data_IF_278811859137
#
_entry.id   IF_278811859137
#
_cell.length_a   1.000
_cell.length_b   1.000
_cell.length_c   1.000
_cell.angle_alpha   90.00
_cell.angle_beta   90.00
_cell.angle_gamma   90.00
#
_symmetry.space_group_name_H-M   'P 1'
#
loop_
_entity.id
_entity.type
_entity.pdbx_description
1 polymer ?
#
# COMPACT_ATOMS: atom_id res chain seq x y z
N UNK A 1 -26.55 24.30 10.96
CA UNK A 1 -27.41 22.63 10.64
C UNK A 1 -26.06 21.97 10.13
N UNK A 2 -24.69 21.50 10.88
CA UNK A 2 -23.89 20.14 9.93
C UNK A 2 -22.95 20.38 11.35
N UNK A 3 -23.64 19.34 12.09
CA UNK A 3 -22.63 18.53 13.63
C UNK A 3 -23.88 17.57 13.96
N UNK A 4 -24.54 16.88 13.55
CA UNK A 4 -25.83 16.21 13.62
C UNK A 4 -25.48 14.39 13.41
N UNK A 5 -24.27 14.00 12.68
CA UNK A 5 -24.01 12.99 12.04
C UNK A 5 -23.14 12.48 12.68
N UNK A 6 -22.43 12.35 13.46
CA UNK A 6 -20.92 11.50 14.19
C UNK A 6 -21.18 10.28 14.51
N UNK A 7 -22.45 9.72 14.55
CA UNK A 7 -22.70 8.54 15.69
C UNK A 7 -23.81 7.27 14.56
N UNK A 8 -23.17 7.69 12.92
CA UNK A 8 -23.54 6.29 12.52
C UNK A 8 -22.35 5.39 12.63
N UNK A 9 -22.21 4.28 13.21
CA UNK A 9 -21.09 3.27 13.50
C UNK A 9 -20.94 2.72 12.16
N UNK A 10 -19.80 2.77 11.73
CA UNK A 10 -19.04 2.42 11.05
C UNK A 10 -18.62 1.04 10.71
N UNK A 11 -19.88 0.84 10.00
CA UNK A 11 -19.97 -1.05 9.98
C UNK A 11 -19.63 -1.81 8.68
N UNK A 12 -19.77 -1.15 7.72
CA UNK A 12 -19.66 -1.49 6.53
C UNK A 12 -18.42 -1.44 6.01
N UNK A 13 -17.62 -2.49 4.70
CA UNK A 13 -16.23 -2.20 4.44
C UNK A 13 -16.04 -1.37 3.40
N UNK A 14 -14.82 -0.71 3.08
CA UNK A 14 -14.51 0.32 2.37
C UNK A 14 -14.07 -0.35 1.23
N UNK A 15 -15.10 0.78 -0.29
CA UNK A 15 -15.10 0.81 -1.47
C UNK A 15 -14.01 0.60 -1.85
N UNK A 16 -13.56 0.24 -3.25
CA UNK A 16 -12.38 0.02 -3.92
C UNK A 16 -12.34 1.84 -4.19
N UNK A 17 -12.73 2.49 -4.12
CA UNK A 17 -12.34 4.05 -4.27
C UNK A 17 -12.33 4.83 -3.18
N UNK A 18 -12.33 4.55 -2.01
CA UNK A 18 -12.27 4.77 -0.82
C UNK A 18 -10.43 4.38 -0.52
N UNK A 19 -10.58 3.27 -0.58
CA UNK A 19 -9.19 2.64 -0.54
C UNK A 19 -7.93 3.42 -1.37
N UNK A 20 -8.47 3.84 -2.79
CA UNK A 20 -7.79 4.03 -3.66
C UNK A 20 -7.16 5.65 -2.76
N UNK A 21 -8.58 6.12 -2.57
CA UNK A 21 -7.90 7.83 -2.11
C UNK A 21 -7.34 7.85 -0.66
N UNK A 22 -7.20 6.77 0.20
CA UNK A 22 -6.65 6.49 1.24
C UNK A 22 -4.86 6.11 1.12
N UNK A 23 -4.37 5.79 -0.04
CA UNK A 23 -3.20 5.37 -0.81
C UNK A 23 -2.63 6.73 -1.59
N UNK A 24 -3.54 7.38 -1.93
CA UNK A 24 -3.42 8.57 -3.13
C UNK A 24 -3.11 9.97 -1.82
N UNK A 25 -3.66 9.77 -0.70
CA UNK A 25 -3.62 10.25 0.79
C UNK A 25 -1.91 9.52 1.34
N UNK A 26 -1.61 9.23 1.02
CA UNK A 26 -0.33 8.26 1.63
C UNK A 26 -0.68 7.67 3.17
N UNK A 27 -2.19 7.04 3.18
CA UNK A 27 -2.29 6.40 4.40
C UNK A 27 -2.01 4.83 3.59
N UNK A 28 -1.37 3.96 4.38
CA UNK A 28 -1.73 2.35 4.33
C UNK A 28 -0.99 1.79 5.71
N UNK A 29 -1.54 0.35 5.53
CA UNK A 29 -1.14 -0.78 6.52
C UNK A 29 0.24 -0.63 6.24
N UNK A 30 1.12 -0.16 7.36
CA UNK A 30 2.48 -0.14 7.67
C UNK A 30 2.91 -0.81 9.10
N UNK A 31 3.55 -1.86 9.00
CA UNK A 31 4.55 -1.95 10.50
C UNK A 31 5.59 -2.13 10.15
N UNK A 32 6.19 -1.04 11.42
CA UNK A 32 7.76 -0.85 11.08
C UNK A 32 8.55 -1.86 11.60
N UNK A 33 7.96 -3.05 12.66
CA UNK A 33 8.19 -4.28 12.96
C UNK A 33 8.75 -5.06 11.82
N UNK A 34 7.87 -5.78 10.89
CA UNK A 34 8.28 -6.29 9.85
C UNK A 34 10.05 -5.29 9.07
N UNK A 35 10.00 -4.57 8.63
CA UNK A 35 11.15 -3.52 8.02
C UNK A 35 12.52 -3.76 8.86
N UNK A 36 11.94 -3.98 10.49
CA UNK A 36 13.07 -3.42 11.55
C UNK A 36 13.96 -5.09 11.51
N UNK A 37 12.81 -6.31 11.57
CA UNK A 37 13.43 -7.58 11.63
C UNK A 37 13.85 -8.05 10.24
N UNK A 38 12.96 -7.68 9.00
CA UNK A 38 14.13 -8.32 7.87
C UNK A 38 15.24 -7.65 7.59
N UNK A 39 15.89 -5.99 7.88
CA UNK A 39 17.27 -5.54 8.45
C UNK A 39 17.97 -6.64 9.52
N UNK A 40 17.16 -7.05 10.43
CA UNK A 40 17.90 -7.89 11.25
C UNK A 40 18.64 -9.23 10.84
N UNK A 41 17.55 -9.88 10.34
CA UNK A 41 17.94 -11.17 9.51
C UNK A 41 18.52 -11.24 8.17
N UNK A 42 18.81 -9.72 7.45
CA UNK A 42 19.55 -9.88 6.76
C UNK A 42 21.03 -9.69 6.77
N UNK A 43 20.99 -8.94 8.20
CA UNK A 43 22.65 -9.11 8.86
C UNK A 43 23.13 -10.37 9.47
N UNK A 44 22.10 -11.18 10.09
CA UNK A 44 22.17 -12.88 10.16
C UNK A 44 22.84 -13.43 8.89
N UNK A 45 22.06 -13.20 7.76
CA UNK A 45 22.41 -13.85 6.81
C UNK A 45 23.64 -13.28 6.06
N UNK A 46 24.14 -12.04 6.28
CA UNK A 46 25.15 -11.67 5.70
C UNK A 46 26.41 -12.13 6.76
N UNK A 47 26.14 -12.11 7.82
CA UNK A 47 27.32 -12.72 8.75
C UNK A 47 27.53 -14.30 9.16
N UNK A 48 27.06 -15.11 8.25
CA UNK A 48 26.79 -16.19 8.24
C UNK A 48 27.59 -16.68 6.88
N UNK A 49 27.02 -15.91 5.61
CA UNK A 49 27.62 -16.21 4.46
C UNK A 49 28.96 -15.67 4.63
N UNK A 50 28.92 -14.36 4.93
CA UNK A 50 30.38 -13.03 4.50
C UNK A 50 31.23 -12.78 5.47
N UNK A 51 31.05 -13.27 6.44
CA UNK A 51 32.33 -13.09 7.71
C UNK A 51 33.53 -13.27 7.77
N UNK A 52 33.83 -14.73 7.10
CA UNK A 52 34.73 -14.81 6.72
C UNK A 52 35.75 -13.76 5.95
N UNK A 53 34.76 -13.17 4.60
CA UNK A 53 35.64 -12.63 3.90
C UNK A 53 35.86 -11.31 4.16
N UNK A 54 34.74 -10.78 5.10
CA UNK A 54 35.03 -9.75 6.24
C UNK A 54 35.94 -9.30 7.03
N UNK A 55 36.36 -10.51 7.48
CA UNK A 55 36.81 -10.74 8.91
C UNK A 55 38.17 -11.27 8.22
N UNK A 56 38.76 -11.63 7.54
CA UNK A 56 39.95 -11.77 6.35
C UNK A 56 40.56 -10.59 6.02
N UNK A 57 39.12 -9.64 5.14
CA UNK A 57 39.64 -7.84 5.04
C UNK A 57 40.06 -7.33 5.90
N UNK A 58 39.44 -7.55 7.54
CA UNK A 58 39.49 -6.73 8.51
C UNK A 58 41.57 -7.07 8.58
N UNK A 59 41.35 -8.12 8.75
CA UNK A 59 43.04 -9.04 9.12
C UNK A 59 43.78 -8.28 8.22
N UNK A 60 43.68 -8.77 7.08
CA UNK A 60 45.04 -8.02 5.83
C UNK A 60 45.01 -6.52 6.37
N UNK A 61 43.98 -5.78 6.32
CA UNK A 61 43.85 -3.91 6.50
C UNK A 61 45.03 -3.69 7.91
N UNK A 62 44.61 -4.73 9.27
CA UNK A 62 45.32 -4.51 10.42
C UNK A 62 46.68 -4.99 10.17
N UNK A 63 47.24 -6.29 9.23
CA UNK A 63 48.58 -6.24 9.33
C UNK A 63 49.25 -5.65 8.83
N UNK A 64 48.21 -4.66 7.37
CA UNK A 64 49.03 -3.70 6.17
C UNK A 64 49.25 -2.71 7.52
N UNK A 65 48.34 -2.14 8.05
CA UNK A 65 48.67 -0.73 8.95
C UNK A 65 50.05 -1.07 9.81
N UNK A 66 49.91 -2.25 10.63
CA UNK A 66 50.91 -2.51 11.35
C UNK A 66 52.65 -2.97 10.71
N UNK A 67 52.26 -3.46 9.99
CA UNK A 67 53.53 -3.09 8.36
C UNK A 67 54.13 -2.27 8.66
N UNK A 68 52.97 -0.93 8.23
CA UNK A 68 54.06 0.27 7.64
C UNK A 68 53.80 1.09 8.62
N UNK A 69 53.51 1.32 10.34
CA UNK A 69 53.92 2.24 11.18
C UNK A 69 54.51 2.63 11.42
N UNK A 70 55.93 2.60 10.81
CA UNK A 70 57.71 2.69 10.84
C UNK A 70 58.08 3.18 9.78
N UNK A 71 57.45 3.74 8.58
CA UNK A 71 57.51 3.57 7.20
C UNK A 71 56.93 4.74 6.61
N UNK A 72 55.61 5.08 7.35
CA UNK A 72 55.44 6.72 6.90
C UNK A 72 55.89 7.70 7.29
N UNK A 73 56.38 9.15 6.88
CA UNK A 73 57.42 10.41 7.59
C UNK A 73 55.40 10.73 8.00
N UNK A 74 55.95 11.56 9.14
CA UNK A 74 54.81 12.34 9.80
C UNK A 74 54.87 13.78 9.05
N UNK A 75 54.17 13.64 7.75
CA UNK A 75 53.99 14.83 7.14
C UNK A 75 52.64 14.33 6.67
N UNK A 76 52.11 16.30 5.95
CA UNK A 76 50.43 15.74 5.78
C UNK A 76 50.00 15.40 4.64
N UNK A 77 50.82 15.03 3.58
CA UNK A 77 50.89 14.33 2.49
C UNK A 77 50.42 12.76 2.88
N UNK A 78 51.52 12.00 3.56
CA UNK A 78 51.73 11.08 3.77
C UNK A 78 50.71 10.53 4.53
N UNK A 79 49.96 11.61 5.47
CA UNK A 79 48.68 11.23 6.18
C UNK A 79 47.39 11.23 5.50
N UNK A 80 47.77 12.27 4.46
CA UNK A 80 46.22 12.33 3.25
C UNK A 80 46.31 11.03 2.96
N UNK A 81 47.55 10.49 2.53
CA UNK A 81 47.21 9.06 1.33
C UNK A 81 46.85 8.15 2.55
N UNK A 82 47.67 8.14 3.86
CA UNK A 82 47.00 6.27 4.30
C UNK A 82 45.21 6.99 5.08
N UNK A 83 44.84 8.07 5.33
CA UNK A 83 43.41 8.38 5.75
C UNK A 83 42.47 7.61 4.24
N UNK A 84 43.42 8.28 3.36
CA UNK A 84 42.47 7.72 1.79
C UNK A 84 42.55 6.33 1.22
N UNK A 85 43.76 5.78 1.67
CA UNK A 85 43.70 4.31 1.67
C UNK A 85 42.82 3.59 2.44
N UNK A 86 43.16 4.05 4.00
CA UNK A 86 42.00 3.08 4.64
C UNK A 86 40.84 3.12 4.96
N UNK A 87 40.52 4.47 4.36
CA UNK A 87 38.77 5.05 4.27
C UNK A 87 38.48 3.94 3.19
N UNK A 88 39.02 3.82 1.64
CA UNK A 88 38.63 3.59 0.63
C UNK A 88 39.01 1.49 0.94
N UNK A 89 39.83 1.32 1.80
CA UNK A 89 39.65 0.15 1.78
C UNK A 89 38.36 -0.54 2.86
N UNK A 90 38.10 0.47 4.20
CA UNK A 90 37.16 0.12 5.02
C UNK A 90 35.95 0.52 4.19
N UNK A 91 35.57 1.07 3.28
CA UNK A 91 34.65 1.22 2.20
C UNK A 91 34.40 -0.12 1.36
N UNK A 92 34.99 -0.70 0.95
CA UNK A 92 34.87 -1.90 0.20
C UNK A 92 34.40 -3.16 0.92
N UNK A 93 35.13 -2.98 2.59
CA UNK A 93 35.01 -4.05 3.37
C UNK A 93 33.50 -4.33 3.70
N UNK A 94 32.81 -2.59 3.91
CA UNK A 94 31.18 -2.36 4.39
C UNK A 94 30.61 -2.67 3.61
N UNK A 95 31.00 -2.14 2.50
CA UNK A 95 30.28 -2.09 0.90
C UNK A 95 28.69 -3.48 0.65
N UNK A 96 29.27 -4.57 0.92
CA UNK A 96 28.47 -5.71 0.49
C UNK A 96 27.22 -5.90 1.98
N UNK A 97 27.87 -5.30 3.25
CA UNK A 97 27.08 -5.12 4.24
C UNK A 97 25.96 -3.78 3.90
N UNK A 98 26.39 -2.74 3.42
CA UNK A 98 25.53 -1.72 3.42
C UNK A 98 24.95 -1.95 1.83
N UNK A 99 25.19 -2.53 1.13
CA UNK A 99 24.40 -3.32 -0.09
C UNK A 99 23.06 -3.97 0.32
N UNK A 100 23.59 -4.92 1.59
CA UNK A 100 22.42 -6.26 1.63
C UNK A 100 21.41 -5.33 2.41
N UNK A 101 21.70 -4.74 3.61
CA UNK A 101 20.72 -4.08 4.40
C UNK A 101 19.67 -3.04 3.50
N UNK A 102 20.42 -2.44 2.96
CA UNK A 102 19.57 -0.77 1.71
C UNK A 102 18.75 -1.72 0.91
N UNK A 103 19.19 -2.83 0.31
CA UNK A 103 18.46 -3.58 -0.17
C UNK A 103 17.21 -4.47 -0.04
N UNK A 104 17.45 -5.25 1.14
CA UNK A 104 16.57 -5.68 2.15
C UNK A 104 15.37 -4.63 2.76
N UNK A 105 16.14 -3.38 3.31
CA UNK A 105 15.04 -2.12 4.04
C UNK A 105 14.20 -1.66 2.39
N UNK A 106 14.78 -1.59 1.51
CA UNK A 106 13.65 -1.15 0.43
C UNK A 106 12.81 -2.43 -0.17
N UNK A 107 12.95 -3.54 -0.36
CA UNK A 107 12.54 -4.45 -0.74
C UNK A 107 11.17 -5.12 0.59
N UNK A 108 11.61 -4.68 2.11
CA UNK A 108 11.43 -4.75 2.76
C UNK A 108 9.67 -3.69 3.11
N UNK A 109 9.70 -2.74 2.68
CA UNK A 109 9.14 -1.61 2.85
C UNK A 109 8.21 -1.79 1.54
N UNK A 110 8.67 -2.29 -0.21
CA UNK A 110 8.10 -2.29 -1.12
C UNK A 110 6.79 -3.21 -0.87
N UNK A 111 7.39 -4.76 -0.65
CA UNK A 111 6.53 -5.56 -0.10
C UNK A 111 5.52 -5.35 0.72
N UNK A 112 5.32 -4.41 1.51
CA UNK A 112 4.77 -4.66 2.81
C UNK A 112 3.40 -3.32 2.49
N UNK A 113 3.65 -2.46 1.47
CA UNK A 113 3.20 -1.17 1.16
C UNK A 113 2.92 -0.71 -0.11
N UNK A 114 3.73 -1.44 -1.54
CA UNK A 114 3.57 -1.42 -2.40
C UNK A 114 4.08 -0.08 -3.02
N UNK A 115 4.39 -0.06 -4.29
CA UNK A 115 4.07 1.36 -5.03
C UNK A 115 3.19 2.58 -4.51
N UNK A 116 3.66 3.43 -3.55
CA UNK A 116 2.53 4.63 -3.11
C UNK A 116 3.27 5.84 -3.22
N UNK A 117 2.95 6.71 -4.41
CA UNK A 117 3.38 7.91 -4.65
C UNK A 117 2.40 9.05 -4.09
N UNK A 118 2.74 10.12 -2.53
CA UNK A 118 1.92 10.97 -2.67
C UNK A 118 2.42 11.73 -1.85
N UNK A 119 2.47 13.20 -2.76
CA UNK A 119 2.80 14.47 -2.23
C UNK A 119 2.17 14.99 -1.30
N UNK A 120 0.78 14.82 -0.37
CA UNK A 120 0.32 15.27 0.54
C UNK A 120 1.17 15.32 1.52
N UNK A 121 1.46 14.46 2.02
CA UNK A 121 2.16 14.30 3.55
C UNK A 121 3.47 15.21 3.25
N UNK A 122 4.39 15.57 2.34
CA UNK A 122 5.08 16.63 2.07
C UNK A 122 4.87 18.21 2.36
N UNK A 123 3.37 18.34 2.40
CA UNK A 123 2.93 19.93 2.04
C UNK A 123 2.84 19.91 4.03
N UNK A 124 3.14 21.34 4.08
CA UNK A 124 3.29 21.52 5.57
C UNK A 124 1.66 21.98 6.34
N UNK A 125 1.17 21.01 7.34
CA UNK A 125 0.21 21.20 7.49
C UNK A 125 0.21 22.11 9.24
N UNK A 126 0.18 23.01 9.60
CA UNK A 126 0.42 23.69 10.83
C UNK A 126 -0.55 22.83 11.80
N UNK A 127 -1.22 22.23 11.25
CA UNK A 127 -2.32 21.56 11.96
C UNK A 127 -1.93 20.33 12.95
N UNK A 128 -0.59 19.72 12.09
CA UNK A 128 0.35 18.97 12.82
C UNK A 128 1.98 19.38 13.83
N UNK A 129 1.33 20.82 14.20
CA UNK A 129 2.50 21.33 14.90
C UNK A 129 1.98 21.53 15.92
N UNK A 130 0.36 21.46 16.53
CA UNK A 130 -0.21 22.03 17.66
C UNK A 130 0.22 21.07 18.88
N UNK A 131 1.32 21.50 19.88
CA UNK A 131 1.98 20.67 20.89
C UNK A 131 0.44 20.05 21.17
N UNK A 132 -0.31 20.68 22.29
CA UNK A 132 -1.27 20.42 22.98
C UNK A 132 -2.16 18.75 22.02
N UNK A 133 -2.42 19.21 21.15
CA UNK A 133 -2.34 17.50 20.35
C UNK A 133 -1.45 16.76 20.29
N UNK A 134 0.19 17.23 20.08
CA UNK A 134 1.00 16.22 20.11
C UNK A 134 1.14 15.62 21.36
N UNK A 135 1.03 16.60 22.85
CA UNK A 135 0.42 16.08 24.37
C UNK A 135 -0.74 14.82 24.28
N UNK A 136 -1.95 15.32 23.84
CA UNK A 136 -2.54 14.03 23.35
C UNK A 136 -2.82 12.92 22.96
N UNK A 137 -1.33 12.65 21.86
CA UNK A 137 -1.03 11.38 20.85
C UNK A 137 -0.80 11.09 21.94
N UNK A 138 0.78 11.26 22.61
CA UNK A 138 1.75 10.47 23.45
C UNK A 138 0.97 9.71 24.74
N UNK A 139 -0.22 10.61 25.18
CA UNK A 139 -0.89 9.87 26.64
C UNK A 139 -2.24 9.06 25.56
N UNK A 140 -1.78 9.11 24.47
CA UNK A 140 -3.88 7.99 24.10
C UNK A 140 -3.26 6.26 24.49
N UNK A 141 -4.79 5.91 24.46
CA UNK A 141 -4.70 4.26 24.44
C UNK A 141 -3.77 3.65 23.58
N UNK A 142 -3.35 4.04 22.36
CA UNK A 142 -2.70 3.39 21.40
C UNK A 142 -1.53 3.79 21.93
N UNK A 143 -0.45 4.68 22.67
CA UNK A 143 0.56 4.90 23.01
C UNK A 143 1.09 4.10 24.12
N UNK A 144 -0.29 3.57 24.93
CA UNK A 144 -0.21 2.87 26.25
C UNK A 144 -0.06 1.45 25.82
N UNK A 145 -0.55 1.15 24.64
CA UNK A 145 -0.71 -0.08 23.83
C UNK A 145 0.70 -0.50 23.61
N UNK A 146 1.04 0.42 22.56
CA UNK A 146 2.39 0.57 21.86
C UNK A 146 3.82 0.27 23.07
N UNK A 147 3.52 1.06 24.16
CA UNK A 147 4.46 1.05 25.48
C UNK A 147 4.34 -0.52 25.54
N UNK A 148 3.14 -1.48 26.11
CA UNK A 148 2.99 -2.27 26.49
C UNK A 148 3.93 -3.52 25.94
N UNK A 149 3.52 -3.47 24.51
CA UNK A 149 4.00 -4.23 22.76
C UNK A 149 5.21 -3.68 23.24
N UNK A 150 6.49 -2.78 23.53
CA UNK A 150 7.54 -2.83 23.51
C UNK A 150 8.31 -3.71 24.43
N UNK A 151 7.86 -3.51 25.84
CA UNK A 151 8.15 -3.73 27.03
C UNK A 151 8.44 -4.85 26.75
N UNK A 152 7.36 -5.93 26.18
CA UNK A 152 7.28 -7.04 26.31
C UNK A 152 8.14 -7.68 25.22
N UNK A 153 8.58 -6.64 24.22
CA UNK A 153 9.99 -7.30 23.14
C UNK A 153 10.56 -7.23 23.98
N UNK A 154 11.25 -6.47 24.80
CA UNK A 154 12.55 -6.56 25.24
C UNK A 154 12.76 -7.70 26.29
N UNK A 155 11.93 -7.61 26.91
CA UNK A 155 11.64 -8.85 28.08
C UNK A 155 12.10 -10.04 27.30
N UNK A 156 10.96 -10.45 26.20
CA UNK A 156 11.43 -11.82 25.33
C UNK A 156 12.97 -11.82 24.86
N UNK A 157 13.15 -10.72 24.48
CA UNK A 157 14.69 -11.07 23.83
C UNK A 157 15.72 -11.34 25.00
N UNK A 158 15.59 -10.03 25.93
CA UNK A 158 16.02 -10.44 27.34
C UNK A 158 16.32 -11.96 27.81
N UNK A 159 14.68 -12.36 28.03
CA UNK A 159 14.41 -14.18 27.94
C UNK A 159 15.70 -14.47 27.60
N UNK A 160 15.35 -14.61 25.28
CA UNK A 160 16.28 -15.71 24.90
C UNK A 160 17.71 -15.11 25.12
N UNK A 161 17.96 -14.19 25.50
CA UNK A 161 19.56 -14.08 25.54
C UNK A 161 19.98 -14.98 26.69
N UNK A 162 19.24 -14.83 27.62
CA UNK A 162 19.38 -15.20 29.44
C UNK A 162 19.41 -16.79 29.14
N UNK A 163 18.55 -17.29 28.51
CA UNK A 163 18.52 -18.65 28.59
C UNK A 163 19.63 -19.35 27.65
N UNK A 164 19.80 -18.45 26.38
CA UNK A 164 20.80 -19.07 25.53
C UNK A 164 22.42 -18.76 26.12
N UNK A 165 22.94 -17.76 26.65
CA UNK A 165 24.14 -17.27 27.71
C UNK A 165 23.74 -18.96 28.61
N UNK A 166 22.76 -19.07 29.94
CA UNK A 166 22.57 -19.55 30.40
C UNK A 166 23.23 -20.92 30.15
N UNK A 167 22.78 -21.49 28.82
CA UNK A 167 22.85 -22.64 28.06
C UNK A 167 24.28 -22.88 27.72
N UNK A 168 25.12 -22.08 27.51
CA UNK A 168 26.75 -21.68 27.72
C UNK A 168 27.61 -22.40 28.70
N UNK A 169 26.80 -21.93 29.65
CA UNK A 169 27.79 -21.69 30.95
C UNK A 169 28.74 -23.12 30.81
N UNK A 170 28.08 -24.56 30.40
CA UNK A 170 29.42 -25.24 30.88
C UNK A 170 30.18 -25.57 29.69
N UNK A 171 30.24 -24.83 28.66
CA UNK A 171 31.33 -24.42 27.68
C UNK A 171 32.25 -23.72 28.03
N UNK A 172 31.95 -22.65 29.17
CA UNK A 172 33.40 -22.13 29.97
C UNK A 172 34.38 -22.49 29.78
N UNK A 173 34.46 -23.77 31.08
CA UNK A 173 35.85 -24.91 30.97
C UNK A 173 36.53 -25.42 30.34
N UNK A 174 35.90 -25.71 28.79
CA UNK A 174 36.49 -25.81 28.09
C UNK A 174 36.99 -25.05 26.92
N UNK A 175 37.34 -23.78 27.17
CA UNK A 175 37.55 -22.42 26.45
C UNK A 175 38.74 -22.22 27.20
N UNK A 176 39.10 -22.55 28.43
CA UNK A 176 40.39 -22.22 28.84
C UNK A 176 41.54 -23.10 28.36
N UNK A 177 41.10 -23.82 27.89
CA UNK A 177 41.98 -25.40 26.54
C UNK A 177 42.42 -24.68 25.96
N UNK A 178 41.64 -23.51 24.96
CA UNK A 178 41.37 -23.16 23.56
C UNK A 178 42.36 -21.98 23.12
N UNK A 179 43.08 -21.80 22.12
CA UNK A 179 43.87 -20.46 21.74
C UNK A 179 42.90 -19.37 21.49
N UNK A 180 43.52 -18.27 20.81
CA UNK A 180 42.53 -17.28 20.76
C UNK A 180 41.63 -17.36 19.79
N UNK A 181 42.46 -17.87 18.59
CA UNK A 181 41.33 -18.26 17.30
C UNK A 181 40.28 -18.83 17.42
N UNK A 182 40.51 -19.92 18.36
CA UNK A 182 39.41 -20.85 19.09
C UNK A 182 37.93 -20.52 19.64
N UNK A 183 38.58 -19.94 20.82
CA UNK A 183 37.98 -18.69 21.53
C UNK A 183 37.22 -17.66 20.64
N UNK A 184 37.87 -16.78 19.69
CA UNK A 184 36.41 -16.12 19.03
C UNK A 184 36.08 -16.78 17.84
N UNK A 185 36.18 -17.59 17.53
CA UNK A 185 35.01 -18.78 16.96
C UNK A 185 34.23 -19.07 17.51
N UNK A 186 34.61 -19.69 18.65
CA UNK A 186 33.43 -19.82 19.84
C UNK A 186 32.19 -18.74 20.32
N UNK A 187 32.65 -17.67 20.44
CA UNK A 187 32.10 -16.41 20.78
C UNK A 187 31.12 -15.94 19.64
N UNK A 188 31.78 -15.90 17.97
CA UNK A 188 31.35 -16.14 16.65
C UNK A 188 30.37 -17.09 16.61
N UNK A 189 30.28 -17.93 17.05
CA UNK A 189 29.07 -19.16 17.09
C UNK A 189 27.93 -19.36 17.92
N UNK A 190 28.43 -18.71 18.97
CA UNK A 190 27.23 -18.56 20.05
C UNK A 190 26.84 -16.74 19.74
N UNK A 191 27.09 -16.03 19.43
CA UNK A 191 26.80 -14.74 19.00
C UNK A 191 25.37 -15.04 18.01
N UNK A 192 25.83 -15.42 16.53
CA UNK A 192 25.28 -16.60 15.50
C UNK A 192 23.67 -17.08 16.17
N UNK A 193 24.25 -17.92 17.11
CA UNK A 193 22.76 -18.71 17.72
C UNK A 193 22.28 -17.63 18.59
N UNK A 194 22.70 -16.61 19.11
CA UNK A 194 21.61 -15.66 19.93
C UNK A 194 21.11 -15.03 18.80
N UNK A 195 21.59 -14.31 18.04
CA UNK A 195 20.95 -13.38 17.00
C UNK A 195 19.86 -14.24 16.42
N UNK A 196 20.05 -15.69 15.54
CA UNK A 196 19.27 -16.46 14.64
C UNK A 196 17.66 -16.49 15.85
N UNK A 197 18.02 -17.06 17.44
CA UNK A 197 17.08 -16.98 17.84
C UNK A 197 16.06 -15.79 18.50
N UNK A 198 16.52 -15.28 18.83
CA UNK A 198 16.20 -13.76 19.03
C UNK A 198 15.46 -13.53 17.57
N UNK A 199 16.09 -13.67 16.59
CA UNK A 199 15.31 -12.86 15.12
C UNK A 199 14.27 -14.03 15.29
N UNK A 200 13.61 -15.55 15.24
CA UNK A 200 12.85 -15.56 14.86
C UNK A 200 11.99 -15.40 15.76
N UNK A 201 12.23 -15.40 17.29
CA UNK A 201 10.56 -14.54 18.20
C UNK A 201 10.34 -13.59 17.37
N UNK A 202 11.16 -12.64 16.79
CA UNK A 202 10.44 -11.34 16.49
C UNK A 202 10.43 -11.49 15.07
N UNK A 203 10.56 -12.23 14.42
CA UNK A 203 9.73 -12.32 13.42
C UNK A 203 8.45 -12.73 13.40
N UNK A 204 8.20 -13.96 14.53
CA UNK A 204 6.40 -13.99 14.79
C UNK A 204 5.86 -12.84 15.45
N UNK A 205 6.64 -12.33 16.52
CA UNK A 205 5.70 -10.84 16.49
C UNK A 205 5.72 -10.04 15.85
N UNK A 206 6.62 -9.72 14.80
CA UNK A 206 6.39 -9.03 13.26
C UNK A 206 5.23 -9.43 12.64
N UNK A 207 5.18 -10.75 12.73
CA UNK A 207 3.91 -11.29 11.67
C UNK A 207 2.82 -10.59 12.61
N UNK A 208 2.58 -10.88 14.02
CA UNK A 208 1.38 -10.91 14.66
C UNK A 208 1.34 -8.74 14.56
N UNK A 209 1.96 -8.19 14.92
CA UNK A 209 2.03 -6.66 14.95
C UNK A 209 1.34 -6.31 13.28
N UNK A 210 1.82 -6.52 12.65
CA UNK A 210 1.19 -6.36 10.71
C UNK A 210 -0.14 -6.67 10.97
N UNK A 211 -0.62 -8.17 11.13
CA UNK A 211 -1.91 -8.39 11.13
C UNK A 211 -2.61 -7.39 11.75
N UNK A 212 -2.24 -6.79 13.20
CA UNK A 212 -3.17 -5.85 14.08
C UNK A 212 -3.29 -4.85 13.23
N UNK A 213 -1.86 -4.17 12.35
CA UNK A 213 -1.51 -2.92 11.93
C UNK A 213 -2.93 -3.11 10.77
N UNK A 214 -3.03 -4.07 10.22
CA UNK A 214 -3.61 -4.46 8.56
C UNK A 214 -5.26 -4.03 9.53
N UNK A 215 -5.45 -5.14 10.25
CA UNK A 215 -6.87 -4.71 10.83
C UNK A 215 -7.13 -3.63 11.34
N UNK A 216 -6.46 -3.06 11.81
CA UNK A 216 -6.45 -1.43 12.77
C UNK A 216 -6.55 -0.34 11.74
N UNK A 217 -6.00 -1.16 10.23
CA UNK A 217 -5.86 0.17 9.17
C UNK A 217 -7.58 -0.27 8.49
N UNK A 218 -7.81 -1.17 8.15
CA UNK A 218 -9.40 -2.19 7.44
C UNK A 218 -10.50 -1.49 8.07
N UNK A 219 -10.56 -1.44 9.99
CA UNK A 219 -11.51 -1.04 10.63
C UNK A 219 -11.15 0.61 10.65
N UNK A 220 -10.51 1.44 10.76
CA UNK A 220 -10.20 2.30 10.28
C UNK A 220 -10.87 3.28 8.81
N UNK A 221 -10.62 2.37 8.21
CA UNK A 221 -11.38 2.85 6.66
C UNK A 221 -12.78 1.94 6.16
N UNK A 222 -13.46 1.84 7.23
CA UNK A 222 -15.03 1.06 7.43
C UNK A 222 -15.81 2.64 6.74
N UNK A 223 -16.94 1.87 6.23
CA UNK A 223 -17.69 3.39 5.82
C UNK A 223 -18.97 3.11 7.10
N UNK A 224 -19.68 4.03 6.94
CA UNK A 224 -21.29 4.05 7.48
C UNK A 224 -22.00 3.64 5.99
N UNK A 225 -23.20 3.41 6.52
CA UNK A 225 -24.50 2.99 5.20
C UNK A 225 -24.62 4.33 4.58
N UNK A 226 -24.72 4.90 5.05
CA UNK A 226 -24.74 6.47 4.25
C UNK A 226 -23.88 7.29 3.67
N UNK A 227 -22.51 7.19 4.33
CA UNK A 227 -21.41 7.07 3.29
C UNK A 227 -21.49 6.40 1.89
N UNK A 228 -21.87 4.93 2.13
CA UNK A 228 -21.71 4.45 0.01
C UNK A 228 -22.37 4.43 -0.29
N UNK A 229 -24.14 5.17 0.18
CA UNK A 229 -24.99 5.79 -0.62
C UNK A 229 -24.64 6.67 -1.66
N UNK A 230 -23.88 7.56 -0.61
CA UNK A 230 -23.64 9.09 -1.34
C UNK A 230 -22.36 8.85 -2.31
N UNK A 231 -21.57 7.76 -1.87
CA UNK A 231 -20.41 7.42 -2.71
C UNK A 231 -20.62 6.77 -3.91
N UNK A 232 -21.50 6.12 -4.08
CA UNK A 232 -22.82 5.65 -4.89
C UNK A 232 -23.08 6.47 -6.11
N UNK A 233 -23.79 7.43 -5.10
CA UNK A 233 -24.58 8.68 -6.14
C UNK A 233 -23.63 9.60 -6.64
N UNK A 234 -22.22 9.18 -5.87
CA UNK A 234 -21.24 10.20 -6.39
C UNK A 234 -20.62 9.88 -8.21
N UNK A 235 -20.59 8.33 -8.08
CA UNK A 235 -19.63 7.87 -8.88
C UNK A 235 -20.95 7.26 -10.09
N UNK A 236 -21.95 6.77 -9.52
CA UNK A 236 -22.84 6.30 -11.25
C UNK A 236 -23.89 7.11 -11.31
N UNK A 237 -23.83 8.00 -10.23
CA UNK A 237 -24.82 9.55 -10.38
C UNK A 237 -26.34 9.65 -9.61
N UNK A 238 -26.89 10.28 -9.45
CA UNK A 238 -28.65 10.05 -8.70
C UNK A 238 -29.17 9.07 -9.52
N UNK A 239 -29.69 7.36 -9.05
CA UNK A 239 -30.92 6.97 -9.88
C UNK A 239 -31.88 7.58 -10.20
N UNK A 240 -32.65 8.98 -9.23
CA UNK A 240 -33.43 9.57 -9.96
C UNK A 240 -33.05 10.40 -11.07
N UNK A 241 -32.04 11.01 -10.77
CA UNK A 241 -31.47 11.65 -12.25
C UNK A 241 -31.04 10.62 -13.51
N UNK A 242 -30.65 9.66 -13.39
CA UNK A 242 -30.59 8.91 -14.59
C UNK A 242 -31.95 8.29 -14.84
N UNK A 243 -33.08 8.13 -13.94
CA UNK A 243 -34.69 7.46 -14.24
C UNK A 243 -34.70 9.15 -15.29
N UNK A 244 -34.65 9.87 -14.74
CA UNK A 244 -35.41 11.26 -15.27
C UNK A 244 -34.61 11.64 -16.67
N UNK A 245 -33.91 11.44 -16.73
CA UNK A 245 -32.94 12.13 -18.32
C UNK A 245 -33.33 10.23 -19.06
N UNK A 246 -33.28 9.39 -18.61
CA UNK A 246 -33.94 7.91 -19.42
C UNK A 246 -35.43 8.13 -19.61
N UNK A 247 -36.16 9.24 -19.02
CA UNK A 247 -37.24 9.42 -19.26
C UNK A 247 -37.39 10.70 -20.19
N UNK A 248 -37.12 11.58 -20.04
CA UNK A 248 -36.82 12.51 -21.42
C UNK A 248 -36.45 12.43 -22.61
N UNK A 249 -35.22 11.70 -22.47
CA UNK A 249 -34.77 10.60 -23.61
C UNK A 249 -35.82 9.99 -24.65
N UNK A 250 -36.36 8.99 -24.03
CA UNK A 250 -37.59 8.29 -24.56
C UNK A 250 -38.83 9.38 -24.95
N UNK A 251 -39.30 10.46 -24.28
CA UNK A 251 -40.00 11.32 -24.54
C UNK A 251 -39.52 12.45 -26.02
N UNK A 252 -38.35 12.52 -26.04
CA UNK A 252 -38.20 13.18 -27.28
C UNK A 252 -37.72 11.80 -28.36
N UNK A 253 -37.45 11.15 -28.21
CA UNK A 253 -37.38 9.93 -29.33
C UNK A 253 -38.64 9.53 -29.30
N UNK A 254 -39.60 9.57 -28.44
CA UNK A 254 -41.44 9.55 -29.26
C UNK A 254 -41.64 10.74 -29.93
N UNK A 255 -41.19 12.17 -29.74
CA UNK A 255 -41.78 13.39 -30.59
C UNK A 255 -41.00 13.54 -31.73
N UNK A 256 -39.47 12.77 -31.90
CA UNK A 256 -38.98 12.98 -33.08
C UNK A 256 -39.74 11.77 -33.78
N UNK A 257 -40.59 10.59 -33.48
CA UNK A 257 -40.77 9.72 -34.22
C UNK A 257 -42.03 9.95 -34.85
N UNK A 258 -42.62 10.87 -34.29
CA UNK A 258 -44.40 11.56 -33.99
C UNK A 258 -44.15 12.63 -35.38
N UNK A 259 -42.92 13.38 -35.49
CA UNK A 259 -42.69 14.64 -35.96
C UNK A 259 -42.05 13.31 -37.52
N UNK A 260 -41.54 12.49 -37.71
CA UNK A 260 -40.70 11.59 -38.36
C UNK A 260 -42.31 10.91 -39.40
N UNK A 261 -43.46 10.98 -38.47
CA UNK A 261 -44.62 10.18 -39.46
C UNK A 261 -45.82 11.42 -40.09
N UNK A 262 -44.98 12.51 -39.70
CA UNK A 262 -45.70 13.42 -41.31
C UNK A 262 -45.39 13.43 -42.47
N UNK A 263 -43.64 12.15 -42.03
CA UNK A 263 -43.22 12.49 -44.20
C UNK A 263 -43.45 11.35 -44.42
N UNK A 264 -44.53 10.17 -43.61
CA UNK A 264 -44.73 8.83 -44.15
C UNK A 264 -45.67 9.32 -45.25
N UNK A 265 -45.49 8.00 -46.67
CA UNK A 265 -46.09 8.18 -47.80
C UNK A 265 -47.51 6.84 -47.65
N UNK A 266 -46.83 6.28 -46.59
CA UNK A 266 -48.61 5.25 -46.32
C UNK A 266 -48.36 4.80 -44.80
N UNK A 267 -49.40 4.63 -44.03
CA UNK A 267 -49.90 4.07 -42.92
C UNK A 267 -50.19 2.80 -42.64
N UNK A 268 -49.92 1.94 -42.25
CA UNK A 268 -50.47 0.76 -42.30
C UNK A 268 -50.70 0.47 -40.98
N UNK A 269 -52.39 0.23 -40.45
CA UNK A 269 -52.77 -0.18 -39.37
C UNK A 269 -53.41 -1.22 -39.52
N UNK A 270 -53.32 -1.85 -38.35
CA UNK A 270 -53.94 -3.26 -37.64
C UNK A 270 -55.01 -2.48 -36.78
N UNK A 271 -56.63 -2.66 -36.85
CA UNK A 271 -57.50 -1.56 -36.53
C UNK A 271 -57.29 -1.21 -34.55
N UNK A 272 -56.91 -2.56 -34.39
CA UNK A 272 -56.99 -2.24 -32.48
C UNK A 272 -55.64 -2.32 -31.61
N UNK A 273 -54.46 -2.45 -32.77
CA UNK A 273 -53.61 -2.46 -32.06
C UNK A 273 -52.15 -2.00 -32.60
N UNK A 274 -51.90 -1.73 -33.81
CA UNK A 274 -50.80 -1.21 -34.33
C UNK A 274 -50.81 -0.18 -35.60
N UNK A 275 -49.94 1.01 -35.54
CA UNK A 275 -49.96 1.71 -36.54
C UNK A 275 -49.11 1.61 -37.07
N UNK A 276 -48.01 1.33 -38.53
CA UNK A 276 -46.76 1.64 -39.38
C UNK A 276 -46.94 3.05 -40.15
N UNK A 277 -45.68 3.41 -39.58
CA UNK A 277 -45.50 4.72 -41.07
C UNK A 277 -44.51 4.36 -42.07
N UNK A 278 -44.64 4.17 -43.30
CA UNK A 278 -43.20 3.59 -43.80
C UNK A 278 -43.55 4.87 -45.06
N UNK A 279 -41.98 5.20 -45.33
CA UNK A 279 -41.37 5.84 -46.47
C UNK A 279 -41.10 5.32 -47.28
N UNK A 280 -41.80 5.26 -49.11
CA UNK A 280 -40.70 4.57 -50.13
C UNK A 280 -41.21 5.65 -51.41
N UNK A 281 -39.58 5.86 -51.97
CA UNK A 281 -39.57 6.76 -53.27
C UNK A 281 -38.79 5.84 -53.72
N UNK A 282 -39.74 5.26 -55.22
CA UNK A 282 -38.99 4.64 -55.98
C UNK A 282 -37.60 4.46 -56.68
N UNK A 283 -37.31 5.92 -56.71
CA UNK A 283 -36.05 6.70 -57.81
C UNK A 283 -35.20 6.22 -56.97
N UNK A 284 -34.88 6.26 -55.13
CA UNK A 284 -34.01 6.52 -54.59
C UNK A 284 -34.13 5.58 -52.95
N UNK A 285 -34.68 4.67 -53.14
CA UNK A 285 -35.07 3.21 -52.22
C UNK A 285 -35.08 2.08 -52.53
N UNK A 286 -34.23 1.14 -52.03
CA UNK A 286 -34.54 -0.30 -52.73
C UNK A 286 -35.40 -1.10 -51.88
N UNK A 287 -35.73 -0.53 -50.43
CA UNK A 287 -36.78 -0.79 -49.88
C UNK A 287 -37.69 -0.21 -48.94
N UNK A 288 -39.17 -0.35 -48.44
CA UNK A 288 -39.91 0.76 -47.74
C UNK A 288 -39.48 1.27 -46.35
N UNK A 289 -38.94 2.16 -45.97
CA UNK A 289 -38.64 2.36 -44.47
C UNK A 289 -39.46 2.88 -43.64
N UNK A 290 -39.17 2.59 -42.28
CA UNK A 290 -39.85 2.07 -41.03
C UNK A 290 -39.76 3.46 -40.64
N UNK A 291 -40.68 5.16 -40.11
CA UNK A 291 -40.41 6.42 -40.08
C UNK A 291 -40.95 6.33 -38.58
N UNK A 292 -42.23 5.39 -38.46
CA UNK A 292 -42.57 5.62 -37.33
C UNK A 292 -43.45 4.08 -36.90
N UNK A 293 -43.56 4.19 -35.57
CA UNK A 293 -44.24 2.58 -35.36
C UNK A 293 -44.86 3.13 -33.69
N UNK A 294 -46.38 2.13 -33.64
CA UNK A 294 -46.85 2.70 -31.94
C UNK A 294 -47.74 1.24 -32.25
N UNK A 295 -47.96 1.32 -30.77
CA UNK A 295 -49.17 0.23 -30.23
C UNK A 295 -50.26 1.18 -29.08
N UNK A 296 -51.70 0.71 -29.21
CA UNK A 296 -52.41 1.41 -28.76
C UNK A 296 -52.72 3.10 -28.70
N UNK A 297 -53.01 4.21 -27.97
CA UNK A 297 -52.76 5.45 -27.56
C UNK A 297 -51.80 6.02 -28.69
N UNK A 298 -50.76 5.28 -28.74
CA UNK A 298 -49.47 6.33 -29.93
C UNK A 298 -50.01 5.46 -31.53
N UNK A 299 -50.50 4.77 -31.53
CA UNK A 299 -51.17 4.30 -32.55
C UNK A 299 -52.53 5.02 -33.25
N UNK A 300 -53.21 5.37 -32.44
CA UNK A 300 -54.20 6.39 -32.80
C UNK A 300 -53.82 7.51 -32.79
N UNK A 301 -52.56 8.11 -32.09
CA UNK A 301 -52.35 9.10 -32.80
C UNK A 301 -51.24 9.48 -33.84
N UNK A 302 -50.75 8.48 -33.96
CA UNK A 302 -50.16 8.02 -35.71
C UNK A 302 -51.52 8.21 -36.79
N UNK A 303 -52.22 7.71 -36.38
CA UNK A 303 -53.45 7.95 -37.08
C UNK A 303 -54.36 9.13 -37.18
N UNK A 304 -54.21 9.83 -36.05
CA UNK A 304 -54.73 11.15 -36.23
C UNK A 304 -53.71 11.95 -37.24
N UNK A 305 -52.80 11.88 -36.58
CA UNK A 305 -51.90 13.06 -37.68
C UNK A 305 -51.83 12.47 -39.08
N UNK A 306 -52.34 11.15 -39.40
CA UNK A 306 -52.57 10.68 -41.11
C UNK A 306 -53.40 11.63 -41.61
N UNK A 307 -55.00 11.30 -40.77
CA UNK A 307 -55.97 12.00 -40.97
C UNK A 307 -56.00 13.81 -40.89
N UNK A 308 -55.10 14.45 -40.48
CA UNK A 308 -54.84 15.97 -40.40
C UNK A 308 -53.93 15.90 -41.87
N UNK A 309 -52.90 15.52 -42.23
CA UNK A 309 -52.74 15.67 -43.58
C UNK A 309 -52.98 14.67 -44.81
N UNK A 310 -54.31 13.84 -44.63
CA UNK A 310 -54.39 13.86 -46.66
C UNK A 310 -54.11 12.27 -46.40
#
# INVERSE_FOLDING_TARGET
>A
MADQNKDQEKTEQATPKRREEARKKGQVAKSQEVASVAVLMSGLVFFYFASTGTADGLMRLMRWLFSQSGQFDIDFGSIQLLISVVTTKVFYILLPLFMTVLSIAMIANFLQVGFVVSTEPITPKFSKIDPIKGFQRLFSMRSFVELVKNLFKISLVALIVYITIKGELGSIFPLMDQNAGGILLYIGKVSLKIIFRVCLALIILAVLDYAYQKWEFEKNLKMSKQEIKDENKQSEGDPLTKARVKRLQREMARNRMMANAHKADVIITNPTHLALALQYDQEKMSAPKVLAKGRGLVAEKIKEIAMENG
#
